data_IF_797242445651
#
_entry.id   IF_797242445651
#
_cell.length_a   1.000
_cell.length_b   1.000
_cell.length_c   1.000
_cell.angle_alpha   90.00
_cell.angle_beta   90.00
_cell.angle_gamma   90.00
#
_symmetry.space_group_name_H-M   'P 1'
#
loop_
_entity.id
_entity.type
_entity.pdbx_description
1 polymer ?
#
# COMPACT_ATOMS: atom_id res chain seq x y z
N UNK A 1 13.17 -10.82 -10.40
CA UNK A 1 12.13 -9.82 -9.35
C UNK A 1 10.93 -10.80 -9.22
N UNK A 2 9.80 -10.50 -10.49
CA UNK A 2 8.57 -11.46 -10.32
C UNK A 2 8.91 -13.00 -10.04
N UNK A 3 9.46 -13.89 -11.16
CA UNK A 3 9.75 -15.51 -10.57
C UNK A 3 10.47 -15.77 -9.37
N UNK A 4 10.74 -14.40 -8.87
CA UNK A 4 11.43 -14.97 -6.87
C UNK A 4 10.59 -14.73 -6.54
N UNK A 5 9.54 -13.79 -6.25
CA UNK A 5 8.21 -13.15 -5.68
C UNK A 5 7.64 -14.21 -5.86
N UNK A 6 6.89 -14.95 -6.72
CA UNK A 6 6.17 -15.79 -7.01
C UNK A 6 5.68 -16.89 -5.95
N UNK A 7 4.61 -16.74 -5.39
CA UNK A 7 4.17 -18.00 -4.71
C UNK A 7 4.65 -18.00 -3.18
N UNK A 8 5.51 -16.72 -2.87
CA UNK A 8 5.94 -16.43 -1.57
C UNK A 8 5.26 -15.03 -1.10
N UNK A 9 5.13 -14.79 0.19
CA UNK A 9 4.91 -13.71 0.58
C UNK A 9 5.66 -12.85 0.99
N UNK A 10 5.98 -11.98 0.29
CA UNK A 10 7.06 -10.40 0.60
C UNK A 10 6.52 -9.57 1.67
N UNK A 11 7.67 -8.25 1.73
CA UNK A 11 6.88 -6.95 2.95
C UNK A 11 7.14 -6.18 2.11
N UNK A 12 6.30 -4.93 1.76
CA UNK A 12 6.12 -3.66 1.02
C UNK A 12 6.60 -2.64 2.49
N UNK A 13 7.68 -1.46 2.17
CA UNK A 13 8.13 -1.00 3.40
C UNK A 13 7.59 0.46 2.61
N UNK A 14 6.67 1.26 3.14
CA UNK A 14 6.06 2.58 2.81
C UNK A 14 6.39 3.27 3.46
N UNK A 15 7.40 4.56 3.62
CA UNK A 15 7.51 5.43 4.69
C UNK A 15 7.12 7.10 4.15
N UNK A 16 6.26 7.65 4.73
CA UNK A 16 5.83 8.84 4.65
C UNK A 16 6.18 9.81 5.77
N UNK A 17 6.11 11.39 5.45
CA UNK A 17 6.87 12.14 5.64
C UNK A 17 6.40 13.67 5.98
N UNK A 18 5.49 14.17 6.62
CA UNK A 18 4.83 15.62 6.48
C UNK A 18 5.81 16.49 7.27
N UNK A 19 6.21 17.70 6.30
CA UNK A 19 6.42 19.37 7.02
C UNK A 19 5.44 20.00 7.08
N UNK A 20 5.36 20.49 8.24
CA UNK A 20 4.42 21.68 8.52
C UNK A 20 5.54 23.01 8.68
N UNK A 21 5.39 23.94 7.48
CA UNK A 21 6.13 24.90 6.96
C UNK A 21 6.01 25.85 7.79
N UNK A 22 5.11 25.95 8.23
CA UNK A 22 5.38 27.26 9.43
C UNK A 22 6.18 27.35 10.96
N UNK A 23 6.31 25.89 11.69
CA UNK A 23 6.96 25.78 12.62
C UNK A 23 8.34 24.54 11.65
N UNK A 24 8.55 24.64 11.02
CA UNK A 24 9.40 23.19 10.76
C UNK A 24 9.40 21.99 11.01
N UNK A 25 8.08 21.57 11.70
CA UNK A 25 7.47 20.26 12.51
C UNK A 25 7.82 19.11 11.49
N UNK A 26 8.62 18.45 11.37
CA UNK A 26 8.58 17.14 10.58
C UNK A 26 8.10 16.40 11.33
N UNK A 27 6.97 15.15 10.95
CA UNK A 27 6.50 14.31 11.75
C UNK A 27 6.59 12.87 10.33
N UNK A 28 7.14 11.84 10.87
CA UNK A 28 7.24 10.57 9.68
C UNK A 28 6.41 9.29 10.78
N UNK A 29 6.26 8.50 9.09
CA UNK A 29 5.72 7.75 9.62
C UNK A 29 5.66 6.46 8.98
N UNK A 30 5.80 4.60 9.27
CA UNK A 30 6.42 3.80 8.81
C UNK A 30 5.18 2.59 8.13
N UNK A 31 4.51 2.52 7.07
CA UNK A 31 3.24 1.31 6.85
C UNK A 31 4.25 0.22 6.49
N UNK A 32 4.21 -1.05 7.11
CA UNK A 32 5.02 -2.33 6.38
C UNK A 32 4.05 -3.36 6.54
N UNK A 33 3.61 -4.10 4.81
CA UNK A 33 2.49 -4.95 4.77
C UNK A 33 3.20 -6.07 3.99
N UNK A 34 2.54 -7.35 4.68
CA UNK A 34 2.59 -8.16 4.08
C UNK A 34 2.05 -8.70 2.97
N UNK A 35 2.36 -8.68 1.40
CA UNK A 35 2.00 -9.08 0.31
C UNK A 35 2.01 -10.22 0.12
N UNK A 36 1.19 -11.58 -0.13
CA UNK A 36 1.12 -12.64 -0.51
C UNK A 36 1.09 -12.68 -2.06
N UNK A 37 2.30 -13.02 -2.65
CA UNK A 37 2.26 -13.29 -4.36
C UNK A 37 1.31 -14.18 -4.72
N UNK A 38 0.65 -14.57 -5.91
CA UNK A 38 0.19 -15.58 -6.43
C UNK A 38 0.92 -16.70 -7.28
N UNK A 39 0.89 -17.43 -7.03
CA UNK A 39 1.34 -18.78 -8.32
C UNK A 39 0.79 -18.75 -9.65
N UNK A 40 1.29 -17.11 -9.95
CA UNK A 40 0.97 -17.04 -11.23
C UNK A 40 1.98 -17.86 -12.46
N UNK A 41 1.70 -18.44 -13.57
CA UNK A 41 2.61 -18.93 -14.82
C UNK A 41 3.52 -18.26 -14.92
N UNK A 42 4.66 -19.11 -16.05
CA UNK A 42 5.49 -17.96 -16.79
C UNK A 42 4.82 -17.86 -17.66
N UNK A 43 3.77 -17.61 -18.66
CA UNK A 43 3.09 -17.19 -19.65
C UNK A 43 2.28 -16.38 -18.99
N UNK A 44 1.47 -16.15 -18.16
CA UNK A 44 1.00 -15.11 -17.21
C UNK A 44 2.47 -13.64 -17.14
N UNK A 45 3.50 -14.23 -16.48
CA UNK A 45 4.68 -13.13 -16.43
C UNK A 45 4.94 -12.88 -17.28
N UNK A 46 5.15 -13.26 -18.77
CA UNK A 46 5.93 -13.04 -19.94
C UNK A 46 5.02 -12.08 -20.50
N UNK A 47 3.55 -12.31 -20.36
CA UNK A 47 2.35 -11.48 -20.78
C UNK A 47 2.71 -10.32 -20.56
N UNK A 48 2.29 -10.27 -18.61
CA UNK A 48 2.74 -9.02 -17.89
C UNK A 48 3.81 -8.24 -18.23
N UNK A 49 4.98 -8.76 -18.56
CA UNK A 49 6.37 -7.69 -18.68
C UNK A 49 6.27 -7.66 -19.64
N UNK A 50 5.80 -8.09 -21.24
CA UNK A 50 5.86 -7.22 -22.43
C UNK A 50 4.63 -5.76 -22.18
N UNK A 51 4.16 -5.41 -21.62
CA UNK A 51 3.20 -4.18 -21.37
C UNK A 51 3.67 -3.28 -20.84
N UNK A 52 5.10 -3.64 -20.77
CA UNK A 52 6.19 -2.44 -19.18
C UNK A 52 6.17 -1.99 -18.44
N UNK A 53 4.83 -2.48 -18.03
CA UNK A 53 4.17 -1.89 -16.79
C UNK A 53 4.67 -2.19 -15.69
N UNK A 54 5.64 -3.33 -15.58
CA UNK A 54 6.85 -3.55 -14.76
C UNK A 54 7.82 -2.56 -14.30
N UNK A 55 8.41 -1.82 -15.14
CA UNK A 55 9.65 -1.38 -15.31
C UNK A 55 10.08 0.27 -14.58
N UNK A 56 8.79 0.30 -14.16
CA UNK A 56 8.87 1.66 -13.30
C UNK A 56 8.27 1.36 -11.39
N UNK A 57 8.03 0.22 -11.96
CA UNK A 57 7.73 -0.59 -10.17
C UNK A 57 8.49 -0.71 -9.38
N UNK A 58 8.60 -0.82 -7.91
CA UNK A 58 8.93 -1.18 -7.10
C UNK A 58 8.42 -2.44 -6.66
N UNK A 59 9.20 -3.55 -6.67
CA UNK A 59 9.18 -5.24 -7.12
C UNK A 59 8.79 -5.91 -8.17
N UNK A 60 8.62 -4.74 -9.26
CA UNK A 60 8.02 -5.46 -10.96
C UNK A 60 6.83 -5.32 -11.31
N UNK A 61 5.89 -5.31 -10.15
CA UNK A 61 4.29 -5.05 -10.21
C UNK A 61 3.63 -3.95 -9.56
N UNK A 62 2.25 -3.95 -10.16
CA UNK A 62 1.31 -2.94 -9.90
C UNK A 62 0.29 -4.14 -9.37
N UNK A 63 -0.08 -4.02 -7.81
CA UNK A 63 -0.85 -4.76 -6.83
C UNK A 63 -2.89 -4.29 -7.43
N UNK A 64 -2.81 -3.45 -8.42
CA UNK A 64 -3.74 -2.97 -8.65
C UNK A 64 -4.36 -3.28 -10.22
N UNK A 65 -3.16 -4.17 -10.71
CA UNK A 65 -3.02 -4.15 -12.32
C UNK A 65 -4.23 -5.61 -13.13
N UNK A 66 -5.42 -4.87 -13.57
CA UNK A 66 -6.24 -5.57 -13.77
C UNK A 66 -5.95 -7.03 -14.81
N UNK A 67 -5.42 -7.39 -15.60
CA UNK A 67 -5.12 -8.55 -16.14
C UNK A 67 -4.41 -9.31 -15.58
N UNK A 68 -2.55 -8.65 -14.98
CA UNK A 68 -2.07 -9.95 -13.79
C UNK A 68 -2.34 -10.28 -12.87
N UNK A 69 -3.45 -9.43 -11.70
CA UNK A 69 -3.58 -10.05 -10.39
C UNK A 69 -2.04 -10.57 -9.71
N UNK A 70 -1.40 -10.32 -9.73
CA UNK A 70 -0.41 -10.63 -8.68
C UNK A 70 -0.15 -11.45 -7.54
N UNK A 71 -1.62 -10.68 -6.78
CA UNK A 71 -1.60 -10.85 -5.15
C UNK A 71 -2.80 -11.55 -5.10
N UNK A 72 -2.98 -12.63 -4.17
CA UNK A 72 -4.09 -12.98 -3.67
C UNK A 72 -4.16 -13.45 -1.88
N UNK A 73 -5.46 -13.01 -1.58
CA UNK A 73 -6.03 -13.23 -0.05
C UNK A 73 -4.88 -12.26 0.88
N UNK A 74 -4.83 -11.26 -0.01
CA UNK A 74 -4.36 -9.71 0.61
C UNK A 74 -5.60 -9.52 2.23
N UNK A 75 -4.17 -9.35 3.22
CA UNK A 75 -5.02 -9.13 4.85
C UNK A 75 -4.00 -7.11 5.47
N UNK A 76 -3.39 -6.78 3.96
CA UNK A 76 -2.88 -5.63 4.96
C UNK A 76 -3.33 -4.40 4.16
N UNK A 77 -2.57 -3.40 4.26
CA UNK A 77 -2.40 -2.04 3.90
C UNK A 77 -2.77 -1.98 1.95
N UNK A 78 -3.59 -1.76 1.65
CA UNK A 78 -3.40 -2.15 -0.38
C UNK A 78 -2.76 -0.66 -0.58
N UNK A 79 -3.67 0.55 -0.07
CA UNK A 79 -3.18 1.68 -0.40
C UNK A 79 -1.90 1.82 -0.12
N UNK A 80 -1.18 1.17 0.84
CA UNK A 80 0.46 1.43 1.33
C UNK A 80 1.18 0.27 0.17
N UNK A 81 0.75 -0.59 -0.33
CA UNK A 81 1.39 -1.23 -1.67
C UNK A 81 1.43 -0.19 -2.18
N UNK A 82 0.48 0.09 -2.76
CA UNK A 82 0.60 1.30 -4.38
C UNK A 82 1.47 2.64 -3.82
N UNK A 83 1.94 2.65 -2.87
CA UNK A 83 2.57 3.29 -2.70
C UNK A 83 2.54 4.96 -1.95
N UNK A 84 0.82 4.91 -0.97
CA UNK A 84 0.58 5.96 -0.35
C UNK A 84 -0.26 5.19 0.96
N UNK A 85 0.35 5.21 2.00
CA UNK A 85 -0.71 4.32 3.64
C UNK A 85 -1.90 5.70 4.04
N UNK A 86 -3.14 5.66 3.42
CA UNK A 86 -4.04 6.77 3.96
C UNK A 86 -3.85 6.56 4.98
N UNK A 87 -4.19 5.76 5.70
CA UNK A 87 -4.80 5.91 7.49
C UNK A 87 -2.86 5.82 8.34
N UNK A 88 -2.30 5.82 7.79
CA UNK A 88 -0.78 6.45 8.66
C UNK A 88 -1.29 8.07 8.58
N UNK A 89 -0.81 8.46 6.79
CA UNK A 89 -0.65 9.87 6.51
C UNK A 89 -1.95 10.60 7.94
N UNK A 90 -3.10 10.08 7.66
CA UNK A 90 -4.17 10.94 8.82
C UNK A 90 -3.25 10.66 9.99
N UNK A 91 -3.26 9.40 10.79
CA UNK A 91 -2.42 9.79 11.62
C UNK A 91 -1.40 10.48 11.86
N UNK A 92 -0.62 10.52 10.90
CA UNK A 92 0.50 11.79 11.03
C UNK A 92 -0.51 13.45 11.05
N UNK A 93 -0.75 13.39 10.49
CA UNK A 93 -1.33 14.75 10.09
C UNK A 93 -2.49 15.38 11.30
N UNK A 94 -3.08 14.22 12.47
CA UNK A 94 -3.62 14.72 13.42
C UNK A 94 -2.84 14.62 14.48
N UNK A 95 -1.40 14.49 14.43
CA UNK A 95 -0.28 15.04 15.28
C UNK A 95 0.31 16.37 15.13
N UNK A 96 -0.20 16.85 13.79
CA UNK A 96 0.32 18.31 13.49
C UNK A 96 -1.04 19.28 13.37
N UNK A 97 -1.93 18.68 14.32
CA UNK A 97 -3.54 19.59 14.70
C UNK A 97 -4.06 19.68 12.94
N UNK A 98 -4.54 19.15 12.22
CA UNK A 98 -4.71 18.63 11.17
C UNK A 98 -5.87 17.63 10.80
N UNK A 99 -7.10 18.60 10.56
CA UNK A 99 -8.34 17.82 10.66
C UNK A 99 -8.82 17.65 9.58
N UNK A 100 -9.26 16.49 9.21
CA UNK A 100 -9.89 15.73 7.86
C UNK A 100 -11.31 16.18 7.78
N UNK A 101 -12.32 16.35 7.46
CA UNK A 101 -13.69 16.61 7.06
C UNK A 101 -14.36 15.33 6.64
N UNK A 102 -13.41 14.47 6.12
CA UNK A 102 -13.79 13.67 5.71
C UNK A 102 -13.50 11.98 5.92
N UNK A 103 -14.43 10.93 5.73
CA UNK A 103 -14.00 9.54 5.80
C UNK A 103 -13.26 8.98 4.78
N UNK A 104 -11.78 9.10 5.70
CA UNK A 104 -10.84 8.64 4.22
C UNK A 104 -10.64 7.14 4.17
N UNK A 105 -10.92 6.56 5.33
CA UNK A 105 -10.89 4.79 5.31
C UNK A 105 -12.45 4.30 4.71
N UNK A 106 -13.26 5.02 4.73
CA UNK A 106 -14.57 4.69 4.16
C UNK A 106 -14.21 4.79 2.39
N UNK A 107 -13.92 6.32 2.11
CA UNK A 107 -13.55 6.07 1.08
C UNK A 107 -12.56 5.44 0.36
N UNK A 108 -11.60 5.22 0.82
CA UNK A 108 -10.32 4.57 0.27
C UNK A 108 -10.81 3.00 0.25
N UNK A 109 -11.48 2.89 1.29
CA UNK A 109 -12.32 1.22 0.35
C UNK A 109 -13.33 1.49 -0.53
N UNK A 110 -14.47 2.03 -0.14
CA UNK A 110 -14.82 2.00 -1.47
C UNK A 110 -13.77 2.59 -2.91
N UNK A 111 -13.04 2.97 -3.06
CA UNK A 111 -12.14 3.64 -4.27
C UNK A 111 -11.76 2.28 -4.71
N UNK A 112 -10.61 1.52 -3.76
CA UNK A 112 -10.37 0.26 -3.88
C UNK A 112 -10.88 -0.65 -4.30
N UNK A 113 -12.19 -0.67 -3.70
CA UNK A 113 -12.94 -2.13 -3.83
C UNK A 113 -12.41 -3.16 -2.98
N UNK A 114 -11.81 -2.70 -1.74
CA UNK A 114 -11.34 -3.25 -0.43
C UNK A 114 -11.31 -3.43 0.56
N UNK A 115 -11.87 -4.55 1.01
CA UNK A 115 -12.39 -3.89 2.91
C UNK A 115 -10.98 -4.23 3.79
N UNK A 116 -10.73 -3.39 4.21
CA UNK A 116 -8.90 -2.61 4.53
C UNK A 116 -9.48 -3.65 6.38
N UNK A 117 -8.94 -4.42 6.50
CA UNK A 117 -8.87 -5.48 8.03
C UNK A 117 -8.20 -4.20 8.88
N UNK A 118 -7.13 -3.14 8.38
CA UNK A 118 -6.19 -3.04 9.50
C UNK A 118 -6.60 -1.82 9.76
N UNK A 119 -7.71 -0.68 9.19
CA UNK A 119 -7.20 0.52 8.90
C UNK A 119 -8.26 1.03 10.48
N UNK A 120 -8.77 0.68 11.12
CA UNK A 120 -9.51 0.98 12.19
C UNK A 120 -7.92 0.82 13.53
N UNK A 121 -7.37 -0.36 13.21
CA UNK A 121 -6.03 -0.41 14.27
C UNK A 121 -5.20 0.09 14.03
N UNK A 122 -4.84 0.72 12.50
CA UNK A 122 -3.60 1.94 12.58
C UNK A 122 -4.50 3.69 12.91
N UNK A 123 -5.47 3.64 12.83
CA UNK A 123 -6.15 5.02 13.37
C UNK A 123 -6.01 4.98 14.96
N UNK A 124 -5.73 4.02 15.68
CA UNK A 124 -5.77 3.82 17.09
C UNK A 124 -4.51 3.97 17.79
N UNK A 125 -3.32 3.60 16.53
CA UNK A 125 -1.73 3.99 16.99
C UNK A 125 -1.09 2.86 16.78
N UNK A 126 -1.57 1.36 15.97
CA UNK A 126 -0.61 0.54 16.16
C UNK A 126 0.12 0.32 15.24
N UNK A 127 1.11 -0.39 15.24
CA UNK A 127 2.46 -0.04 14.43
C UNK A 127 2.09 -2.10 13.57
N UNK A 128 0.85 -1.55 12.84
CA UNK A 128 0.67 -2.57 11.44
C UNK A 128 0.33 -1.78 9.55
N UNK A 129 0.41 -2.74 8.81
CA UNK A 129 0.27 -2.10 7.54
C UNK A 129 -0.23 -3.21 6.63
#
# INVERSE_FOLDING_TARGET
MLKFLRGHAHQVYTALAVLRMNDERLVMDLCVTDVPMRNYSDGELETYVLTGDPLDKAGAYAIQHPGFHPVENMKGCYASVMGLPLCHLIRVLRTLDVALGTDVPAACQSLLQYQCPVSRAILRGEQIG
#
